data_IF_652997810940
#
_entry.id   IF_652997810940
#
_cell.length_a   1.000
_cell.length_b   1.000
_cell.length_c   1.000
_cell.angle_alpha   90.00
_cell.angle_beta   90.00
_cell.angle_gamma   90.00
#
_symmetry.space_group_name_H-M   'P 1'
#
loop_
_entity.id
_entity.type
_entity.pdbx_description
1 polymer ?
#
# COMPACT_ATOMS: atom_id res chain seq x y z
N UNK A 1 -8.56 -6.32 -25.90
CA UNK A 1 -8.65 -6.99 -24.39
C UNK A 1 -9.41 -7.99 -24.34
N UNK A 2 -9.58 -9.02 -23.38
CA UNK A 2 -10.25 -9.92 -22.70
C UNK A 2 -11.16 -9.94 -21.76
N UNK A 3 -12.03 -9.75 -21.97
CA UNK A 3 -13.58 -9.22 -21.10
C UNK A 3 -13.14 -9.62 -19.46
N UNK A 4 -13.38 -8.66 -18.79
CA UNK A 4 -13.09 -8.32 -17.19
C UNK A 4 -14.02 -9.18 -16.54
N UNK A 5 -13.52 -10.56 -15.89
CA UNK A 5 -14.63 -11.26 -15.44
C UNK A 5 -13.84 -11.23 -13.96
N UNK A 6 -12.86 -10.86 -13.21
CA UNK A 6 -12.27 -10.08 -11.89
C UNK A 6 -11.76 -9.00 -11.91
N UNK A 7 -11.81 -8.04 -11.15
CA UNK A 7 -10.62 -6.98 -10.89
C UNK A 7 -9.84 -7.17 -9.74
N UNK A 8 -8.91 -7.18 -9.83
CA UNK A 8 -7.73 -7.38 -8.80
C UNK A 8 -7.09 -5.88 -8.55
N UNK A 9 -7.02 -5.07 -7.03
CA UNK A 9 -6.25 -4.34 -6.95
C UNK A 9 -4.82 -4.28 -5.68
N UNK A 10 -4.17 -3.02 -6.42
CA UNK A 10 -3.09 -2.80 -4.92
C UNK A 10 -4.14 -1.93 -4.03
N UNK A 11 -3.42 -1.45 -3.35
CA UNK A 11 -3.98 -0.19 -2.55
C UNK A 11 -3.35 0.82 -2.05
N UNK A 12 -1.52 0.56 -1.63
CA UNK A 12 -1.40 1.94 -1.97
C UNK A 12 -0.66 2.97 -2.95
N UNK A 13 -0.98 3.90 -2.96
CA UNK A 13 -0.77 4.22 -4.85
C UNK A 13 -1.43 4.33 -5.78
N UNK A 14 -2.35 3.40 -5.67
CA UNK A 14 -3.12 2.66 -6.59
C UNK A 14 -4.60 2.77 -6.10
N UNK A 15 -5.38 2.86 -5.07
CA UNK A 15 -6.65 2.90 -4.17
C UNK A 15 -6.46 3.61 -3.30
N UNK A 16 -5.42 4.14 -2.28
CA UNK A 16 -4.90 5.05 -1.54
C UNK A 16 -3.83 6.04 -2.13
N UNK A 17 -4.04 7.27 -1.97
CA UNK A 17 -2.76 8.56 -2.20
C UNK A 17 -2.12 8.52 -1.35
N UNK A 18 -1.19 8.16 -1.10
CA UNK A 18 0.43 8.15 -0.44
C UNK A 18 0.95 9.49 -0.59
N UNK A 19 0.92 10.51 -1.46
CA UNK A 19 1.29 11.82 -1.61
C UNK A 19 1.68 12.71 0.09
N UNK A 20 0.61 12.52 0.70
CA UNK A 20 0.62 13.34 2.25
C UNK A 20 1.71 11.83 3.13
N UNK A 21 2.28 11.40 3.19
CA UNK A 21 2.79 10.62 4.07
C UNK A 21 4.30 11.37 4.47
N UNK A 22 4.77 12.08 4.42
CA UNK A 22 6.11 12.73 5.03
C UNK A 22 5.14 14.10 5.96
N UNK A 23 3.91 14.23 5.83
CA UNK A 23 3.07 14.53 6.69
C UNK A 23 2.56 14.56 8.28
N UNK A 24 2.91 12.66 8.08
CA UNK A 24 2.92 12.21 9.39
C UNK A 24 3.74 12.82 10.73
N UNK A 25 5.33 11.81 9.64
CA UNK A 25 6.38 12.22 10.70
C UNK A 25 7.01 13.48 10.83
N UNK A 26 6.46 14.57 9.63
CA UNK A 26 6.80 16.45 10.38
C UNK A 26 5.97 16.54 11.39
N UNK A 27 4.61 16.07 11.48
CA UNK A 27 3.66 16.91 12.72
C UNK A 27 3.93 15.63 13.49
N UNK A 28 4.67 14.27 13.83
CA UNK A 28 5.25 13.48 14.77
C UNK A 28 6.58 13.96 15.74
N UNK A 29 7.04 14.59 14.36
CA UNK A 29 8.74 15.44 15.40
C UNK A 29 7.92 16.60 16.05
N UNK A 30 7.04 17.64 15.29
CA UNK A 30 6.75 18.53 15.93
C UNK A 30 5.91 18.55 17.01
N UNK A 31 5.14 17.40 17.35
CA UNK A 31 4.62 17.31 18.57
C UNK A 31 5.37 16.58 19.59
N UNK A 32 6.27 15.76 19.27
CA UNK A 32 6.97 15.65 20.17
C UNK A 32 8.43 16.73 21.06
N UNK A 33 9.05 17.69 20.03
CA UNK A 33 9.47 18.60 19.97
C UNK A 33 9.09 19.46 21.05
N UNK A 34 7.45 20.03 21.39
CA UNK A 34 7.35 20.73 21.86
C UNK A 34 6.95 20.73 23.30
N UNK A 35 6.59 19.37 23.57
CA UNK A 35 6.87 18.51 25.18
C UNK A 35 8.41 18.38 25.67
N UNK A 36 9.34 18.59 24.88
CA UNK A 36 10.30 17.92 25.16
C UNK A 36 11.60 19.32 25.40
N UNK A 37 12.21 19.60 26.56
CA UNK A 37 13.00 20.88 26.39
C UNK A 37 14.43 20.41 25.64
N UNK A 38 15.24 21.33 24.87
CA UNK A 38 16.38 20.70 23.91
C UNK A 38 16.10 19.97 22.95
N UNK A 39 14.84 19.48 22.99
CA UNK A 39 14.84 18.73 21.48
C UNK A 39 13.91 19.85 20.42
N UNK A 40 14.44 19.98 18.96
CA UNK A 40 14.50 20.64 17.90
C UNK A 40 13.91 19.59 17.10
N UNK A 41 12.61 20.04 16.45
CA UNK A 41 11.98 19.24 15.61
C UNK A 41 12.68 19.18 14.20
N UNK A 42 12.81 20.42 13.56
CA UNK A 42 13.74 20.53 12.58
C UNK A 42 14.82 19.19 12.00
N UNK A 43 15.70 18.94 13.76
CA UNK A 43 16.41 18.10 13.81
C UNK A 43 16.40 16.64 13.69
N UNK A 44 14.91 16.43 14.23
CA UNK A 44 14.28 15.31 14.53
C UNK A 44 13.69 14.64 12.78
N UNK A 45 13.10 15.86 12.62
CA UNK A 45 12.91 15.92 10.96
C UNK A 45 13.99 14.87 9.99
N UNK A 46 15.28 15.83 10.17
CA UNK A 46 16.49 15.49 9.26
C UNK A 46 16.93 14.24 10.09
N UNK A 47 17.06 13.68 11.48
CA UNK A 47 17.32 12.56 11.58
C UNK A 47 16.56 11.62 11.03
N UNK A 48 15.64 11.44 11.58
CA UNK A 48 14.35 10.73 10.89
C UNK A 48 14.76 10.77 8.92
N UNK A 49 14.45 11.02 8.27
CA UNK A 49 14.67 11.29 7.27
C UNK A 49 16.09 10.41 6.58
N UNK A 50 17.35 10.40 7.43
CA UNK A 50 18.50 9.71 7.40
C UNK A 50 18.41 8.55 7.70
N UNK A 51 17.91 8.11 9.00
CA UNK A 51 17.90 7.03 9.83
C UNK A 51 17.00 6.03 8.71
N UNK A 52 15.40 6.44 8.68
CA UNK A 52 14.37 5.29 8.38
C UNK A 52 14.58 4.80 7.23
N UNK A 53 15.63 5.41 5.47
CA UNK A 53 15.70 4.49 4.82
C UNK A 53 16.73 3.14 4.81
N UNK A 54 17.61 3.57 5.55
CA UNK A 54 18.97 2.38 6.41
C UNK A 54 17.65 1.49 6.95
N UNK A 55 17.24 1.52 8.04
CA UNK A 55 16.35 0.88 8.69
C UNK A 55 15.75 -0.24 8.21
N UNK A 56 14.56 0.44 7.54
CA UNK A 56 13.72 -0.37 6.44
C UNK A 56 14.39 -1.01 5.49
N UNK A 57 15.49 -1.12 5.05
CA UNK A 57 16.03 -1.62 3.88
C UNK A 57 16.22 -3.01 4.85
N UNK A 58 16.92 -3.33 6.16
CA UNK A 58 17.11 -4.56 7.51
C UNK A 58 15.93 -4.89 7.03
N UNK A 59 14.71 -4.12 7.64
CA UNK A 59 13.51 -4.74 8.38
C UNK A 59 12.56 -5.56 6.96
N UNK A 60 12.58 -4.76 6.09
CA UNK A 60 11.09 -4.72 4.75
C UNK A 60 10.78 -5.84 4.81
N UNK A 61 11.53 -6.66 4.03
CA UNK A 61 11.12 -8.76 3.97
C UNK A 61 10.15 -8.71 4.83
N UNK A 62 11.28 -9.37 6.27
CA UNK A 62 10.52 -9.58 7.57
C UNK A 62 8.97 -9.22 7.78
N UNK A 63 9.39 -7.86 7.63
CA UNK A 63 7.97 -6.93 8.54
C UNK A 63 6.46 -7.21 7.18
N UNK A 64 7.16 -6.59 5.84
CA UNK A 64 5.96 -7.04 4.58
C UNK A 64 5.90 -7.92 4.81
N UNK A 65 6.52 -9.58 5.25
CA UNK A 65 5.98 -10.70 5.54
C UNK A 65 5.00 -11.30 6.97
N UNK A 66 4.89 -10.19 7.66
CA UNK A 66 4.60 -10.19 8.86
C UNK A 66 5.48 -11.22 10.37
N UNK A 67 6.89 -11.17 9.90
CA UNK A 67 7.46 -11.84 10.58
C UNK A 67 8.35 -10.54 12.14
N UNK A 68 7.77 -9.57 11.82
CA UNK A 68 8.31 -8.62 12.83
C UNK A 68 6.38 -7.69 12.57
N UNK A 69 6.35 -7.44 13.87
CA UNK A 69 5.52 -6.50 14.42
C UNK A 69 5.76 -4.99 14.00
N UNK A 70 4.74 -4.47 13.57
CA UNK A 70 4.94 -2.74 13.53
C UNK A 70 5.05 -2.23 14.57
N UNK A 71 4.46 -2.10 15.40
CA UNK A 71 4.91 -1.61 16.93
C UNK A 71 6.16 -1.46 17.14
N UNK A 72 6.78 -3.03 17.06
CA UNK A 72 8.44 -2.94 17.83
C UNK A 72 9.43 -2.71 16.44
N UNK A 73 9.27 -2.43 15.04
CA UNK A 73 9.58 -1.75 13.84
C UNK A 73 9.49 -0.35 14.10
N UNK A 74 8.28 0.58 14.18
CA UNK A 74 8.12 1.59 14.57
C UNK A 74 8.65 2.11 16.07
N UNK A 75 9.16 1.66 16.73
CA UNK A 75 9.59 2.20 18.17
C UNK A 75 11.20 1.86 18.03
N UNK A 76 11.77 0.91 17.09
CA UNK A 76 13.14 0.84 17.16
C UNK A 76 13.49 2.56 16.16
N UNK A 77 12.91 2.49 15.42
CA UNK A 77 13.04 3.33 14.21
C UNK A 77 13.10 4.33 14.73
N UNK A 78 12.11 5.11 15.81
CA UNK A 78 12.06 6.23 16.75
C UNK A 78 13.27 6.32 17.78
N UNK A 79 13.59 5.25 18.28
CA UNK A 79 14.95 5.09 19.43
C UNK A 79 16.18 5.73 18.65
N UNK A 80 16.35 4.90 17.45
CA UNK A 80 17.06 5.22 16.34
C UNK A 80 17.23 6.70 15.84
N UNK A 81 16.07 7.93 15.49
CA UNK A 81 15.82 8.69 15.19
C UNK A 81 16.51 9.70 16.69
N UNK A 82 15.96 9.33 17.29
CA UNK A 82 16.11 10.19 18.45
C UNK A 82 17.31 10.25 19.22
N UNK A 83 18.44 8.95 19.16
CA UNK A 83 19.44 9.07 19.05
C UNK A 83 20.16 9.64 18.30
N UNK A 84 20.27 9.90 17.32
CA UNK A 84 20.52 10.23 16.74
C UNK A 84 20.84 12.14 16.77
N UNK A 85 19.66 12.26 17.60
CA UNK A 85 19.50 13.69 17.97
C UNK A 85 19.94 13.81 19.80
N UNK A 86 20.74 13.09 20.19
CA UNK A 86 21.29 12.93 21.49
C UNK A 86 20.01 12.65 23.02
N UNK A 87 19.25 12.03 22.22
CA UNK A 87 18.07 12.20 23.27
C UNK A 87 18.11 10.33 23.32
N UNK A 88 17.96 10.00 24.26
CA UNK A 88 18.16 8.39 24.78
C UNK A 88 16.46 8.05 25.31
N UNK A 89 15.74 8.93 25.52
CA UNK A 89 14.67 8.49 25.97
C UNK A 89 13.36 7.55 25.47
N UNK A 90 13.28 6.52 26.44
CA UNK A 90 12.85 5.06 25.91
C UNK A 90 10.83 5.73 25.77
N UNK A 91 10.88 6.39 26.57
CA UNK A 91 9.29 6.51 26.78
C UNK A 91 9.10 7.95 25.70
N UNK A 92 9.72 8.23 25.25
CA UNK A 92 9.63 9.65 24.06
C UNK A 92 9.54 8.40 22.86
N UNK A 93 10.19 7.98 22.75
CA UNK A 93 10.29 6.91 21.93
C UNK A 93 9.23 6.00 21.01
N UNK A 94 8.76 5.66 22.21
CA UNK A 94 7.51 5.55 21.92
C UNK A 94 6.28 5.55 22.03
N UNK A 95 6.47 7.18 22.39
CA UNK A 95 5.25 8.07 22.40
C UNK A 95 5.27 8.39 20.69
N UNK A 96 5.99 8.85 20.47
CA UNK A 96 6.49 9.04 18.78
C UNK A 96 6.22 8.02 18.05
N UNK A 97 6.48 6.77 18.41
CA UNK A 97 6.16 5.62 17.45
C UNK A 97 4.47 5.74 17.49
N UNK A 98 3.74 5.72 18.53
CA UNK A 98 2.52 5.53 18.58
C UNK A 98 1.99 6.38 18.03
N UNK A 99 2.02 7.86 17.84
CA UNK A 99 1.84 9.30 17.19
C UNK A 99 1.88 8.58 15.90
N UNK A 100 2.57 8.46 15.42
CA UNK A 100 3.10 8.22 14.39
C UNK A 100 2.12 7.10 13.69
N UNK A 101 2.22 6.52 14.09
CA UNK A 101 1.32 5.33 13.53
C UNK A 101 -0.18 5.74 13.38
N UNK A 102 -0.61 6.23 14.05
CA UNK A 102 -2.00 6.93 13.97
C UNK A 102 -2.04 8.33 12.97
N UNK A 103 -1.10 8.74 13.03
CA UNK A 103 -1.16 9.38 11.60
C UNK A 103 -0.71 9.15 10.66
N UNK A 104 0.03 8.15 10.59
CA UNK A 104 0.59 7.50 8.91
C UNK A 104 -1.06 6.67 8.55
N UNK A 105 -1.83 6.54 9.02
CA UNK A 105 -3.33 5.96 8.40
C UNK A 105 -3.77 6.80 8.22
N UNK A 106 -4.03 8.09 9.25
CA UNK A 106 -5.02 9.16 8.37
C UNK A 106 -4.51 9.78 7.47
N UNK A 107 -2.97 10.04 7.07
CA UNK A 107 -2.49 10.21 6.17
C UNK A 107 -2.52 10.38 4.81
N UNK A 108 -3.36 8.94 4.58
CA UNK A 108 -3.87 8.67 3.15
C UNK A 108 -5.59 9.01 3.02
N UNK A 109 -5.36 8.95 1.73
CA UNK A 109 -6.63 9.59 1.20
C UNK A 109 -7.37 9.12 -0.09
N UNK A 110 -8.59 7.96 -0.22
CA UNK A 110 -8.95 7.69 -1.17
C UNK A 110 -8.92 8.39 -2.42
N UNK A 111 -8.34 8.01 -3.77
CA UNK A 111 -9.17 8.90 -4.97
C UNK A 111 -10.41 8.85 -5.28
N UNK A 112 -10.82 9.98 -6.13
CA UNK A 112 -11.79 10.06 -6.43
C UNK A 112 -12.75 9.38 -6.94
N UNK A 113 -11.56 8.89 -7.80
CA UNK A 113 -12.29 7.66 -8.61
C UNK A 113 -12.76 5.93 -8.54
N UNK A 114 -12.26 5.97 -7.05
CA UNK A 114 -11.96 4.22 -6.42
C UNK A 114 -13.60 4.12 -6.45
N UNK A 115 -14.47 4.29 -5.90
CA UNK A 115 -15.74 4.16 -5.19
C UNK A 115 -16.90 4.35 -6.04
N UNK A 116 -16.98 5.11 -7.64
CA UNK A 116 -17.43 4.67 -8.38
C UNK A 116 -17.08 3.92 -9.17
N UNK A 117 -15.76 3.22 -9.44
CA UNK A 117 -15.02 1.94 -10.21
C UNK A 117 -16.29 0.67 -9.50
N UNK A 118 -15.94 1.04 -8.15
CA UNK A 118 -16.34 -0.23 -7.39
C UNK A 118 -18.24 -0.74 -7.28
N UNK A 119 -18.81 0.49 -7.23
CA UNK A 119 -20.19 0.92 -7.22
C UNK A 119 -20.61 0.11 -9.12
N UNK A 120 -19.75 0.36 -10.37
CA UNK A 120 -19.92 0.08 -11.49
C UNK A 120 -19.64 -1.48 -11.46
N UNK A 121 -18.81 -2.13 -10.84
CA UNK A 121 -18.09 -3.59 -11.02
C UNK A 121 -19.14 -3.89 -10.05
N UNK A 122 -19.89 -3.53 -9.23
CA UNK A 122 -20.88 -4.48 -8.14
C UNK A 122 -21.81 -4.76 -8.98
N UNK A 123 -22.45 -3.46 -9.38
CA UNK A 123 -23.49 -3.49 -10.55
C UNK A 123 -23.37 -4.37 -11.72
N UNK A 124 -22.02 -4.80 -12.31
CA UNK A 124 -21.90 -5.73 -12.98
C UNK A 124 -21.48 -6.63 -12.88
N UNK A 125 -21.72 -7.21 -11.72
CA UNK A 125 -21.35 -8.41 -10.94
C UNK A 125 -19.64 -8.86 -11.04
N UNK A 126 -19.19 -8.00 -10.99
CA UNK A 126 -17.68 -8.27 -11.30
C UNK A 126 -16.94 -8.46 -10.09
N UNK A 127 -16.27 -9.67 -9.20
CA UNK A 127 -15.81 -9.72 -8.15
C UNK A 127 -14.58 -9.06 -7.71
N UNK A 128 -14.29 -8.48 -6.60
CA UNK A 128 -13.14 -7.41 -6.67
C UNK A 128 -12.35 -8.34 -5.59
N UNK A 129 -11.02 -8.20 -5.77
CA UNK A 129 -9.75 -8.69 -5.17
C UNK A 129 -8.95 -7.56 -4.56
N UNK A 130 -8.43 -7.67 -3.35
CA UNK A 130 -7.02 -6.92 -3.05
C UNK A 130 -6.13 -7.82 -2.82
N UNK A 131 -4.59 -6.85 -2.72
CA UNK A 131 -4.05 -7.72 -3.16
C UNK A 131 -2.68 -6.99 -2.78
N UNK A 132 -2.14 -6.69 -1.03
CA UNK A 132 -1.60 -5.47 -1.01
C UNK A 132 -0.05 -6.27 -0.43
N UNK A 133 0.88 -5.03 -0.68
CA UNK A 133 2.37 -5.57 0.33
C UNK A 133 2.09 -5.08 1.34
N UNK A 134 2.95 -5.51 2.83
CA UNK A 134 2.82 -4.94 3.73
C UNK A 134 1.96 -5.59 5.13
N UNK A 135 2.53 -5.29 6.35
CA UNK A 135 2.21 -5.54 7.67
C UNK A 135 0.55 -5.99 7.80
N UNK A 136 0.12 -6.73 8.53
CA UNK A 136 -1.61 -6.93 8.49
C UNK A 136 -2.10 -5.72 9.16
N UNK A 137 -1.66 -5.48 10.29
CA UNK A 137 -2.35 -4.19 11.04
C UNK A 137 -2.40 -2.98 10.34
N UNK A 138 -1.24 -2.67 9.54
CA UNK A 138 -1.38 -1.56 9.04
C UNK A 138 -2.29 -1.79 8.24
N UNK A 139 -2.04 -2.54 6.81
CA UNK A 139 -2.97 -2.91 5.66
C UNK A 139 -4.67 -2.77 6.20
N UNK A 140 -4.59 -3.91 7.33
CA UNK A 140 -6.03 -3.75 8.02
C UNK A 140 -6.78 -2.38 8.55
N UNK A 141 -5.94 -1.44 8.92
CA UNK A 141 -6.04 -0.50 9.83
C UNK A 141 -6.29 1.09 8.06
N UNK A 142 -5.89 0.86 7.12
CA UNK A 142 -5.78 1.69 6.07
C UNK A 142 -7.24 0.83 5.96
N UNK A 143 -7.66 -0.28 5.29
CA UNK A 143 -8.85 -0.06 4.70
C UNK A 143 -9.81 -0.11 5.97
N UNK A 144 -10.26 -0.44 6.60
CA UNK A 144 -10.94 0.02 7.92
C UNK A 144 -11.29 1.44 8.23
N UNK A 145 -10.19 2.48 8.27
CA UNK A 145 -10.37 3.57 8.31
C UNK A 145 -10.90 4.60 6.72
N UNK A 146 -10.67 3.79 6.23
CA UNK A 146 -11.03 4.39 4.94
C UNK A 146 -12.69 4.06 4.25
N UNK A 147 -13.28 2.60 4.90
CA UNK A 147 -14.53 2.08 4.84
C UNK A 147 -13.96 0.93 3.36
N UNK A 148 -13.11 0.40 3.21
CA UNK A 148 -13.01 -0.35 1.85
C UNK A 148 -13.00 -2.17 1.96
N UNK A 149 -13.20 -2.28 3.01
CA UNK A 149 -13.15 -3.95 3.78
C UNK A 149 -14.24 -4.10 2.81
N UNK A 150 -15.29 -4.16 3.17
CA UNK A 150 -16.98 -4.58 2.24
C UNK A 150 -16.93 -4.37 0.71
N UNK A 151 -16.03 -4.26 0.36
CA UNK A 151 -15.94 -3.53 -1.40
C UNK A 151 -15.22 -5.02 -2.02
N UNK A 152 -14.59 -5.90 -1.26
CA UNK A 152 -14.06 -6.64 -1.30
C UNK A 152 -14.23 -8.22 -1.27
N UNK A 153 -14.57 -9.36 -2.15
CA UNK A 153 -14.97 -10.28 -2.00
C UNK A 153 -13.41 -11.49 -1.53
N UNK A 154 -12.46 -10.95 -1.42
CA UNK A 154 -11.18 -11.75 -0.85
C UNK A 154 -9.93 -10.14 -0.69
N UNK A 155 -9.51 -10.20 0.23
CA UNK A 155 -8.16 -9.38 0.61
C UNK A 155 -7.15 -10.76 0.61
N UNK A 156 -5.98 -10.00 0.15
CA UNK A 156 -4.96 -11.03 0.59
C UNK A 156 -3.59 -9.95 0.47
N UNK A 157 -3.27 -10.31 2.35
CA UNK A 157 -2.15 -9.35 2.67
C UNK A 157 -1.12 -9.91 2.87
N UNK A 158 0.38 -9.61 2.22
CA UNK A 158 1.70 -10.11 2.62
C UNK A 158 2.40 -10.47 4.23
N UNK A 159 1.63 -9.69 4.98
CA UNK A 159 2.11 -10.12 6.23
C UNK A 159 0.88 -10.74 6.95
N UNK A 160 -0.30 -11.40 6.16
CA UNK A 160 -0.92 -12.72 6.49
C UNK A 160 -0.28 -13.75 6.12
N UNK A 161 0.11 -13.86 4.25
CA UNK A 161 -0.05 -15.20 4.40
C UNK A 161 1.53 -15.54 4.16
N UNK A 162 2.25 -14.40 4.46
CA UNK A 162 3.53 -14.61 4.16
C UNK A 162 4.64 -14.87 2.91
N UNK A 163 3.49 -14.68 1.88
CA UNK A 163 3.81 -14.12 0.50
C UNK A 163 3.36 -12.67 -0.38
N UNK A 164 4.85 -11.95 -0.72
CA UNK A 164 4.32 -10.93 -1.22
C UNK A 164 4.46 -10.65 -2.77
N UNK A 165 4.00 -10.07 -3.21
CA UNK A 165 4.10 -9.34 -4.63
C UNK A 165 5.47 -9.05 -5.00
N UNK A 166 6.13 -9.68 -6.27
CA UNK A 166 6.01 -9.98 -7.46
C UNK A 166 5.53 -11.45 -7.77
N UNK A 167 5.88 -12.35 -6.18
CA UNK A 167 5.82 -13.96 -6.44
C UNK A 167 4.13 -14.26 -6.99
N UNK A 168 4.23 -15.00 -8.27
CA UNK A 168 2.63 -15.44 -8.61
C UNK A 168 1.53 -15.77 -7.63
N UNK A 169 2.49 -16.84 -6.63
CA UNK A 169 1.36 -17.45 -5.87
C UNK A 169 0.36 -16.26 -5.05
N UNK A 170 0.84 -15.23 -4.80
CA UNK A 170 -0.02 -14.18 -4.08
C UNK A 170 -1.09 -14.19 -4.69
N UNK A 171 -1.50 -14.00 -6.10
CA UNK A 171 -2.29 -13.73 -7.08
C UNK A 171 -3.26 -14.80 -7.11
N UNK A 172 -2.70 -16.22 -6.72
CA UNK A 172 -3.02 -17.59 -7.32
C UNK A 172 -4.38 -17.99 -5.90
N UNK A 173 -3.82 -16.96 -4.53
CA UNK A 173 -4.62 -17.49 -3.51
C UNK A 173 -5.60 -16.93 -3.60
N UNK A 174 -6.19 -15.37 -4.43
CA UNK A 174 -6.98 -14.34 -4.84
C UNK A 174 -7.82 -15.43 -5.62
N UNK A 175 -6.97 -15.71 -7.20
CA UNK A 175 -7.99 -16.81 -8.21
C UNK A 175 -8.46 -18.08 -7.59
N UNK A 176 -8.42 -18.26 -6.98
CA UNK A 176 -8.66 -19.47 -6.06
C UNK A 176 -9.59 -19.50 -5.17
N UNK A 177 -9.77 -18.24 -4.66
CA UNK A 177 -11.05 -18.16 -3.51
C UNK A 177 -12.03 -17.54 -4.28
N UNK A 178 -11.73 -16.68 -5.56
CA UNK A 178 -12.70 -16.33 -6.29
C UNK A 178 -13.40 -17.21 -7.29
N UNK A 179 -12.61 -18.85 -7.14
CA UNK A 179 -12.54 -19.15 -8.53
C UNK A 179 -13.05 -18.94 -10.19
N UNK A 180 -12.05 -17.89 -10.15
CA UNK A 180 -12.72 -17.49 -11.41
C UNK A 180 -11.46 -17.46 -12.56
N UNK A 181 -11.39 -17.42 -13.65
CA UNK A 181 -10.95 -17.86 -15.24
C UNK A 181 -9.53 -17.17 -14.68
N UNK A 182 -7.96 -17.67 -14.94
CA UNK A 182 -7.34 -16.39 -14.76
C UNK A 182 -7.14 -15.69 -16.09
N UNK A 183 -7.17 -16.02 -17.03
CA UNK A 183 -7.28 -15.05 -18.34
C UNK A 183 -8.33 -13.64 -18.18
N UNK A 184 -9.05 -14.35 -17.57
CA UNK A 184 -10.09 -13.08 -17.51
C UNK A 184 -9.99 -12.06 -16.13
N UNK A 185 -9.08 -12.37 -15.78
CA UNK A 185 -8.67 -11.28 -14.25
C UNK A 185 -7.88 -9.76 -14.40
N UNK A 186 -7.73 -9.15 -14.46
CA UNK A 186 -7.36 -8.19 -14.48
C UNK A 186 -6.97 -7.55 -13.25
N UNK A 187 -5.23 -7.02 -12.81
CA UNK A 187 -4.71 -6.91 -12.08
C UNK A 187 -4.36 -5.36 -12.40
N UNK A 188 -4.49 -4.39 -11.20
CA UNK A 188 -4.48 -2.85 -11.40
C UNK A 188 -3.84 -2.48 -10.41
N UNK A 189 -2.75 -2.34 -10.65
CA UNK A 189 -1.17 -1.66 -9.50
C UNK A 189 -0.70 -0.39 -10.05
N UNK A 190 0.16 0.18 -9.33
CA UNK A 190 0.61 1.50 -9.59
C UNK A 190 2.10 1.19 -9.83
N UNK A 191 3.17 0.09 -9.71
CA UNK A 191 4.32 -0.58 -9.24
C UNK A 191 4.53 -1.22 -10.44
N UNK A 192 5.14 -1.01 -11.39
CA UNK A 192 5.88 -1.94 -12.71
C UNK A 192 6.66 -3.48 -12.28
N UNK A 193 7.39 -3.18 -10.72
CA UNK A 193 8.04 -4.67 -10.33
C UNK A 193 7.43 -5.40 -9.68
N UNK A 194 6.43 -4.77 -8.84
CA UNK A 194 5.20 -5.86 -7.59
C UNK A 194 4.00 -5.93 -8.62
N UNK A 195 3.56 -5.08 -9.10
CA UNK A 195 1.87 -5.38 -9.17
C UNK A 195 2.14 -5.97 -10.93
N UNK A 196 2.85 -5.20 -11.82
CA UNK A 196 2.74 -5.40 -13.46
C UNK A 196 3.39 -6.71 -13.61
N UNK A 197 4.54 -6.80 -13.04
CA UNK A 197 5.46 -8.36 -13.54
C UNK A 197 4.77 -9.25 -12.62
N UNK A 198 4.58 -9.22 -11.02
CA UNK A 198 3.59 -10.38 -10.46
C UNK A 198 2.36 -11.01 -11.39
N UNK A 199 1.53 -10.02 -11.78
CA UNK A 199 -0.12 -10.25 -12.58
C UNK A 199 0.73 -10.66 -13.67
N UNK A 200 1.67 -10.35 -14.48
CA UNK A 200 2.18 -11.30 -15.70
C UNK A 200 2.89 -12.58 -15.43
N UNK A 201 3.29 -12.46 -14.23
CA UNK A 201 3.95 -14.35 -13.80
C UNK A 201 2.82 -14.87 -13.34
N UNK A 202 1.80 -14.16 -13.19
CA UNK A 202 0.58 -14.98 -12.54
C UNK A 202 -0.39 -15.39 -13.94
N UNK A 203 -0.14 -15.11 -15.05
CA UNK A 203 -0.84 -15.25 -16.30
C UNK A 203 -2.05 -14.51 -16.10
N UNK A 204 -2.46 -13.12 -15.36
CA UNK A 204 -3.58 -12.02 -15.54
C UNK A 204 -3.34 -11.17 -16.28
N UNK A 205 -4.18 -10.46 -16.79
CA UNK A 205 -3.92 -9.12 -17.43
C UNK A 205 -3.72 -8.37 -16.37
N UNK A 206 -2.00 -7.70 -16.63
CA UNK A 206 -1.36 -6.75 -16.11
C UNK A 206 -1.70 -5.20 -16.44
N UNK A 207 -2.97 -4.26 -15.34
CA UNK A 207 -2.77 -2.94 -15.92
C UNK A 207 -2.13 -2.12 -14.90
N UNK A 208 -1.45 -1.13 -15.95
CA UNK A 208 -0.63 -0.12 -14.86
C UNK A 208 -1.27 1.55 -14.68
N UNK A 209 -1.36 1.63 -13.37
CA UNK A 209 -2.15 2.43 -12.75
C UNK A 209 -1.35 3.77 -13.13
N UNK A 210 -1.01 4.48 -13.74
CA UNK A 210 -0.02 5.38 -13.69
C UNK A 210 -0.31 7.20 -13.44
N UNK A 211 -0.53 7.23 -12.03
CA UNK A 211 -0.96 8.22 -11.75
C UNK A 211 -0.37 9.58 -11.95
N UNK A 212 0.87 9.29 -11.82
CA UNK A 212 1.41 10.61 -12.07
C UNK A 212 2.28 10.98 -13.31
N UNK A 213 1.97 9.87 -14.33
CA UNK A 213 2.61 9.99 -15.70
C UNK A 213 4.04 9.81 -16.15
N UNK A 214 4.26 8.98 -14.47
CA UNK A 214 5.91 8.70 -14.85
C UNK A 214 6.13 8.17 -16.43
N UNK A 215 7.28 8.08 -17.26
CA UNK A 215 7.73 7.44 -18.35
C UNK A 215 8.48 6.18 -17.90
N UNK A 216 8.36 5.41 -18.69
CA UNK A 216 8.22 4.16 -18.35
C UNK A 216 9.95 3.92 -18.89
N UNK A 217 10.57 3.03 -18.20
CA UNK A 217 11.95 3.29 -18.83
C UNK A 217 12.16 1.29 -19.61
N UNK A 218 13.19 1.48 -20.46
CA UNK A 218 13.20 0.18 -20.95
C UNK A 218 13.51 -0.86 -20.54
N UNK A 219 13.79 -1.31 -19.49
CA UNK A 219 14.38 -2.35 -18.63
C UNK A 219 13.23 -2.65 -17.44
N UNK A 220 12.16 -1.47 -17.23
CA UNK A 220 10.61 -1.95 -16.82
C UNK A 220 9.78 -2.55 -16.94
N UNK A 221 9.26 -3.67 -16.37
CA UNK A 221 8.19 -4.61 -16.96
C UNK A 221 7.11 -4.06 -17.50
N UNK A 222 6.82 -4.49 -19.01
CA UNK A 222 5.71 -4.19 -19.54
C UNK A 222 4.31 -4.01 -19.40
N UNK A 223 3.46 -3.51 -18.57
CA UNK A 223 2.00 -4.22 -18.61
C UNK A 223 1.29 -3.99 -20.29
N UNK A 224 0.35 -4.73 -19.85
CA UNK A 224 -0.72 -4.69 -21.01
C UNK A 224 -1.62 -3.66 -20.99
N UNK A 225 -1.81 -3.19 -20.71
CA UNK A 225 -2.72 -1.69 -20.36
C UNK A 225 -1.91 -0.43 -19.40
N UNK A 226 -2.06 0.72 -20.23
CA UNK A 226 -1.30 1.92 -18.72
C UNK A 226 -2.77 2.70 -18.90
N UNK A 227 -2.98 2.57 -17.51
CA UNK A 227 -4.28 4.19 -17.20
C UNK A 227 -3.97 5.18 -16.55
N UNK A 228 -4.45 5.94 -16.05
CA UNK A 228 -4.21 7.40 -15.54
C UNK A 228 -5.00 7.68 -14.37
N UNK A 229 -5.89 6.89 -14.59
CA UNK A 229 -7.27 7.05 -14.12
C UNK A 229 -8.51 5.65 -14.07
N UNK A 230 -8.87 5.23 -12.54
CA UNK A 230 -9.71 3.47 -12.39
C UNK A 230 -11.11 3.99 -13.58
N UNK A 231 -11.31 5.10 -13.82
CA UNK A 231 -12.58 5.58 -14.19
C UNK A 231 -12.74 4.73 -15.88
N UNK A 232 -11.28 4.70 -16.30
CA UNK A 232 -11.00 4.10 -17.68
C UNK A 232 -11.44 2.92 -17.23
N UNK A 233 -11.52 2.17 -16.47
CA UNK A 233 -11.62 0.53 -16.42
C UNK A 233 -13.47 0.44 -16.59
N UNK A 234 -14.63 1.26 -16.35
CA UNK A 234 -15.92 1.27 -16.52
C UNK A 234 -16.40 0.84 -17.75
N UNK A 235 -15.36 1.28 -18.92
CA UNK A 235 -15.90 1.09 -19.93
C UNK A 235 -16.08 -0.44 -20.41
N UNK A 236 -14.64 -1.27 -19.84
CA UNK A 236 -14.18 -2.29 -19.91
C UNK A 236 -14.68 -3.34 -18.86
N UNK A 237 -16.15 -3.22 -18.04
CA UNK A 237 -17.31 -3.80 -17.19
C UNK A 237 -18.10 -4.46 -18.41
N UNK A 238 -18.70 -5.41 -17.67
CA UNK A 238 -20.08 -6.14 -18.98
C UNK A 238 -20.99 -5.50 -18.65
N UNK A 239 -21.46 -5.23 -19.65
CA UNK A 239 -23.06 -4.32 -19.85
C UNK A 239 -24.12 -5.42 -19.33
N UNK A 240 -24.95 -5.54 -18.59
CA UNK A 240 -25.84 -6.18 -18.06
C UNK A 240 -27.03 -5.99 -19.49
N UNK A 241 -27.44 -7.07 -19.64
CA UNK A 241 -28.88 -6.75 -20.43
C UNK A 241 -29.92 -7.21 -19.92
#
# INVERSE_FOLDING_TARGET
>A
MKPVGALFFDLDDTLLDGSRRQESIVRTCEMIAANQPGLDAARVIEANAQIWPGYLQEVDEKWTLGALDTASVSLEAWRLTLGACGCGDESLARRASQIHLGLAVEARRLFDDVLELFAAAKRARVPLALITNGPSDIQRGKLRVHGLEHWFDVVVISGEVGIAKPNASVFDLAVNKLLVERENVWHVGDSLTTDVAGAKAAGLTAVWINRSGRVRRQDDPEPDCEIRSLSHLTSFLPVQL
#
